data_IF_415999024066
#
_entry.id   IF_415999024066
#
_cell.length_a   1.000
_cell.length_b   1.000
_cell.length_c   1.000
_cell.angle_alpha   90.00
_cell.angle_beta   90.00
_cell.angle_gamma   90.00
#
_symmetry.space_group_name_H-M   'P 1'
#
loop_
_entity.id
_entity.type
_entity.pdbx_description
1 polymer ?
#
# COMPACT_ATOMS: atom_id res chain seq x y z
N UNK A 1 0.98 16.33 35.27
CA UNK A 1 -0.23 16.84 36.35
C UNK A 1 -0.41 18.47 35.42
N UNK A 2 -1.60 18.50 35.39
CA UNK A 2 -2.17 20.06 35.18
C UNK A 2 -2.48 19.77 33.82
N UNK A 3 -4.10 19.62 33.38
CA UNK A 3 -5.00 19.84 33.38
C UNK A 3 -4.96 20.65 32.05
N UNK A 4 -5.96 20.51 30.66
CA UNK A 4 -6.71 21.54 29.85
C UNK A 4 -7.21 22.61 30.28
N UNK A 5 -6.98 23.39 30.38
CA UNK A 5 -8.36 24.36 30.24
C UNK A 5 -8.57 24.82 28.80
N UNK A 6 -9.95 25.17 28.28
CA UNK A 6 -10.37 26.18 27.38
C UNK A 6 -11.52 26.74 27.66
N UNK A 7 -11.31 28.36 26.50
CA UNK A 7 -12.16 29.43 26.24
C UNK A 7 -11.86 30.61 26.45
N UNK A 8 -11.84 31.59 25.38
CA UNK A 8 -11.83 32.36 24.93
C UNK A 8 -12.73 32.94 23.67
N UNK A 9 -13.84 33.48 23.45
CA UNK A 9 -14.69 33.74 22.54
C UNK A 9 -14.58 35.51 22.11
N UNK A 10 -14.84 35.97 21.17
CA UNK A 10 -15.65 37.10 20.92
C UNK A 10 -14.18 38.34 20.68
N UNK A 11 -14.17 38.56 19.84
CA UNK A 11 -13.48 40.10 19.07
C UNK A 11 -14.39 40.66 18.05
N UNK A 12 -16.14 41.54 18.09
CA UNK A 12 -16.44 42.08 17.00
C UNK A 12 -15.71 42.73 16.03
N UNK A 13 -15.51 43.56 14.88
CA UNK A 13 -15.98 44.77 14.53
C UNK A 13 -16.08 44.42 12.88
N UNK A 14 -16.95 45.26 12.91
CA UNK A 14 -18.05 45.10 11.47
C UNK A 14 -17.35 46.68 10.61
N UNK A 15 -17.22 45.83 9.00
CA UNK A 15 -17.81 46.55 7.88
C UNK A 15 -16.51 47.83 7.61
N UNK A 16 -15.92 47.80 6.16
CA UNK A 16 -16.92 48.43 5.12
C UNK A 16 -16.49 47.67 3.96
N UNK A 17 -17.33 46.99 2.67
CA UNK A 17 -17.15 46.69 1.59
C UNK A 17 -17.12 48.27 0.61
N UNK A 18 -15.90 48.17 0.46
CA UNK A 18 -16.30 49.65 -1.25
C UNK A 18 -16.05 48.65 -2.02
N UNK A 19 -16.64 48.20 -3.10
CA UNK A 19 -17.02 47.69 -4.49
C UNK A 19 -16.16 48.77 -5.16
N UNK A 20 -14.86 47.93 -6.18
CA UNK A 20 -14.43 48.32 -7.31
C UNK A 20 -14.54 47.18 -8.41
N UNK A 21 -15.99 47.00 -8.44
CA UNK A 21 -16.13 46.42 -9.71
C UNK A 21 -15.20 47.02 -10.90
N UNK A 22 -14.09 46.46 -10.88
CA UNK A 22 -12.74 46.38 -12.36
C UNK A 22 -13.66 44.99 -12.91
N UNK A 23 -14.03 45.06 -14.35
CA UNK A 23 -13.83 43.72 -14.62
C UNK A 23 -12.81 43.11 -15.18
N UNK A 24 -12.40 41.89 -14.10
CA UNK A 24 -11.31 40.99 -14.09
C UNK A 24 -11.47 40.65 -15.76
N UNK A 25 -10.21 41.23 -16.48
CA UNK A 25 -10.03 40.42 -17.71
C UNK A 25 -10.37 39.48 -18.11
N UNK A 26 -11.62 38.81 -18.80
CA UNK A 26 -11.79 37.36 -19.07
C UNK A 26 -10.17 36.79 -20.05
N UNK A 27 -9.48 37.47 -20.07
CA UNK A 27 -8.20 37.09 -20.65
C UNK A 27 -7.07 36.46 -19.81
N UNK A 28 -7.48 35.91 -18.70
CA UNK A 28 -6.61 35.68 -17.77
C UNK A 28 -7.39 34.63 -16.92
N UNK A 29 -8.44 33.80 -17.55
CA UNK A 29 -8.17 32.62 -17.72
C UNK A 29 -7.15 31.56 -17.83
N UNK A 30 -5.65 32.13 -18.03
CA UNK A 30 -4.64 30.96 -18.65
C UNK A 30 -4.80 30.10 -17.39
N UNK A 31 -5.06 28.89 -18.56
CA UNK A 31 -4.88 28.20 -18.26
C UNK A 31 -4.50 27.55 -16.82
N UNK A 32 -5.26 26.87 -16.10
CA UNK A 32 -5.34 26.15 -14.80
C UNK A 32 -4.33 24.92 -15.74
N UNK A 33 -3.13 25.02 -15.80
CA UNK A 33 -2.13 23.76 -15.97
C UNK A 33 -2.28 22.86 -14.30
N UNK A 34 -3.41 21.63 -15.01
CA UNK A 34 -3.38 20.54 -13.72
C UNK A 34 -1.98 20.21 -13.40
N UNK A 35 -0.84 20.89 -12.32
CA UNK A 35 0.01 20.70 -11.79
C UNK A 35 0.52 19.27 -11.34
N UNK A 36 0.85 18.13 -12.21
CA UNK A 36 0.39 16.71 -12.39
C UNK A 36 0.66 16.28 -10.67
N UNK A 37 -0.26 16.13 -10.52
CA UNK A 37 -0.26 15.47 -8.66
C UNK A 37 0.31 14.62 -8.55
N UNK A 38 1.07 14.25 -7.55
CA UNK A 38 1.52 13.10 -6.90
C UNK A 38 1.06 11.71 -6.60
N UNK A 39 1.28 10.68 -7.44
CA UNK A 39 0.35 9.36 -7.72
C UNK A 39 1.38 8.47 -7.23
N UNK A 40 0.82 7.34 -6.68
CA UNK A 40 1.72 6.09 -6.84
C UNK A 40 2.02 5.43 -7.90
N UNK A 41 2.57 4.30 -8.21
CA UNK A 41 2.81 3.48 -9.69
C UNK A 41 3.92 1.93 -9.15
N UNK A 42 3.23 1.67 -10.23
CA UNK A 42 3.74 -0.27 -10.45
C UNK A 42 4.56 -0.02 -10.82
N UNK A 43 6.15 -0.56 -11.18
CA UNK A 43 6.86 -0.35 -11.79
C UNK A 43 8.03 -1.62 -11.83
N UNK A 44 7.98 -2.36 -12.88
CA UNK A 44 8.78 -3.87 -12.68
C UNK A 44 8.64 -4.67 -13.39
N UNK A 45 8.84 -5.50 -13.60
CA UNK A 45 8.73 -6.90 -14.89
C UNK A 45 6.97 -7.59 -14.20
N UNK A 46 7.28 -9.27 -15.41
CA UNK A 46 6.06 -9.85 -14.70
C UNK A 46 5.90 -11.22 -13.74
N UNK A 47 6.97 -10.78 -13.04
CA UNK A 47 7.26 -11.43 -11.57
C UNK A 47 7.07 -10.52 -10.82
N UNK A 48 7.54 -9.24 -10.70
CA UNK A 48 7.67 -8.32 -9.49
C UNK A 48 7.15 -6.78 -9.55
N UNK A 49 6.81 -6.42 -8.92
CA UNK A 49 6.26 -4.97 -8.78
C UNK A 49 7.13 -4.26 -7.77
N UNK A 50 7.20 -2.61 -8.27
CA UNK A 50 7.83 -2.12 -7.14
C UNK A 50 6.81 -0.77 -6.75
N UNK A 51 7.10 -0.28 -5.66
CA UNK A 51 5.92 0.72 -5.72
C UNK A 51 6.60 2.06 -5.51
N UNK A 52 6.28 3.22 -6.51
CA UNK A 52 7.42 4.15 -7.03
C UNK A 52 6.24 5.63 -6.58
N UNK A 53 6.60 6.56 -5.80
CA UNK A 53 5.92 7.68 -6.09
C UNK A 53 6.44 9.36 -6.91
N UNK A 54 5.52 9.08 -7.65
CA UNK A 54 6.01 10.19 -8.87
C UNK A 54 4.95 11.35 -9.14
N UNK A 55 5.37 12.41 -10.20
CA UNK A 55 4.20 12.88 -10.67
C UNK A 55 4.02 12.98 -11.72
N UNK A 56 4.04 11.51 -13.02
CA UNK A 56 4.31 11.02 -14.04
C UNK A 56 4.77 9.39 -13.84
N UNK A 57 4.08 8.34 -15.09
CA UNK A 57 4.63 7.08 -15.69
C UNK A 57 6.12 6.69 -15.30
N UNK A 58 6.36 8.00 -16.62
CA UNK A 58 7.37 8.09 -17.32
C UNK A 58 8.66 8.29 -16.15
N UNK A 59 8.37 9.04 -15.13
CA UNK A 59 9.32 9.40 -14.07
C UNK A 59 10.02 8.64 -12.88
N UNK A 60 8.95 7.35 -12.93
CA UNK A 60 8.73 6.30 -12.24
C UNK A 60 9.19 4.76 -12.67
N UNK A 61 9.02 4.77 -14.38
CA UNK A 61 9.97 4.33 -15.01
C UNK A 61 11.57 4.58 -14.88
N UNK A 62 11.64 5.39 -15.12
CA UNK A 62 13.16 5.87 -15.40
C UNK A 62 14.18 6.08 -13.93
N UNK A 63 12.96 6.62 -12.75
CA UNK A 63 13.55 6.38 -11.49
C UNK A 63 13.99 4.99 -11.17
N UNK A 64 12.77 3.63 -11.25
CA UNK A 64 13.49 2.47 -11.40
C UNK A 64 14.77 1.40 -11.99
N UNK A 65 14.49 2.25 -13.64
CA UNK A 65 15.29 1.70 -14.33
C UNK A 65 16.72 2.29 -13.99
N UNK A 66 17.28 3.34 -13.09
CA UNK A 66 18.06 3.30 -13.07
C UNK A 66 18.63 2.88 -11.24
N UNK A 67 17.67 2.82 -10.71
CA UNK A 67 18.11 2.14 -9.35
C UNK A 67 18.41 0.41 -9.61
N UNK A 68 17.67 -0.27 -10.97
CA UNK A 68 17.99 -1.31 -10.85
C UNK A 68 19.00 -2.05 -12.20
N UNK A 69 19.39 -0.85 -12.63
CA UNK A 69 20.45 -1.31 -14.16
C UNK A 69 19.52 -1.55 -15.28
N UNK A 70 18.33 -1.43 -15.50
CA UNK A 70 17.60 -1.49 -16.63
C UNK A 70 17.82 -0.08 -17.63
N UNK A 71 18.33 0.21 -17.81
CA UNK A 71 18.67 1.12 -18.83
C UNK A 71 19.53 0.65 -20.01
N UNK A 72 19.11 1.28 -21.28
CA UNK A 72 19.70 0.83 -22.75
C UNK A 72 20.95 0.71 -22.49
N UNK A 73 21.71 1.49 -22.00
CA UNK A 73 23.08 1.58 -21.67
C UNK A 73 23.40 0.24 -21.04
N UNK A 74 22.56 -0.34 -20.03
CA UNK A 74 23.21 -2.24 -19.30
C UNK A 74 23.40 -2.71 -20.45
N UNK A 75 22.06 -2.69 -21.40
CA UNK A 75 21.76 -3.70 -22.35
C UNK A 75 21.11 -3.17 -23.56
N UNK A 76 21.88 -2.93 -24.62
CA UNK A 76 21.15 -2.61 -25.73
C UNK A 76 19.70 -3.86 -26.20
N UNK A 77 18.37 -3.61 -26.49
CA UNK A 77 17.44 -4.33 -26.68
C UNK A 77 17.55 -4.80 -28.19
N UNK A 78 18.41 -4.00 -29.29
CA UNK A 78 18.74 -4.62 -30.31
C UNK A 78 19.92 -5.48 -30.75
N UNK A 79 21.00 -5.11 -29.75
CA UNK A 79 22.06 -6.02 -30.06
C UNK A 79 22.79 -6.63 -28.78
N UNK A 80 22.16 -6.78 -28.09
CA UNK A 80 22.40 -6.92 -26.62
C UNK A 80 23.88 -6.59 -25.85
N UNK A 81 24.29 -5.53 -26.88
CA UNK A 81 26.35 -5.05 -26.39
C UNK A 81 25.33 -4.14 -25.44
N UNK A 82 26.66 -3.57 -24.29
CA UNK A 82 26.29 -2.88 -22.85
C UNK A 82 26.93 -1.39 -23.98
N UNK A 83 26.14 -0.26 -23.01
CA UNK A 83 26.58 0.87 -23.80
C UNK A 83 26.99 1.26 -25.29
N UNK A 84 25.49 0.41 -26.09
CA UNK A 84 25.47 0.93 -27.52
C UNK A 84 24.89 1.85 -28.10
N UNK A 85 25.96 2.76 -28.85
CA UNK A 85 25.82 4.14 -28.79
C UNK A 85 25.76 3.94 -30.71
N UNK A 86 25.65 2.67 -31.33
CA UNK A 86 24.98 2.41 -32.58
C UNK A 86 23.52 2.61 -33.12
N UNK A 87 23.13 1.65 -32.02
CA UNK A 87 21.27 1.78 -32.12
C UNK A 87 20.88 3.25 -31.09
N UNK A 88 21.24 3.23 -29.91
CA UNK A 88 21.02 4.32 -28.28
C UNK A 88 21.93 5.41 -28.49
N UNK A 89 20.86 6.80 -28.93
CA UNK A 89 21.33 7.97 -28.84
C UNK A 89 21.37 8.45 -27.29
N UNK A 90 20.74 7.87 -26.12
CA UNK A 90 20.68 7.90 -24.85
C UNK A 90 20.59 6.24 -24.17
N UNK A 91 21.73 6.64 -23.24
CA UNK A 91 22.24 5.46 -22.77
C UNK A 91 21.91 5.49 -21.65
N UNK A 92 21.37 6.39 -21.26
CA UNK A 92 19.96 6.45 -19.67
C UNK A 92 18.46 6.10 -19.70
N UNK A 93 18.59 6.03 -21.06
CA UNK A 93 16.86 5.59 -21.28
C UNK A 93 16.61 4.44 -20.76
N UNK A 94 15.19 4.15 -20.25
CA UNK A 94 14.56 2.73 -19.58
C UNK A 94 14.45 2.10 -20.69
N UNK A 95 14.87 0.72 -20.33
CA UNK A 95 14.51 -0.57 -21.23
C UNK A 95 12.60 -0.59 -21.58
N UNK A 96 12.82 -0.50 -23.18
CA UNK A 96 11.22 -0.32 -23.29
C UNK A 96 10.33 -1.11 -22.57
N UNK A 97 10.70 -2.54 -21.92
CA UNK A 97 9.80 -3.52 -21.70
C UNK A 97 9.26 -3.01 -20.30
N UNK A 98 9.92 -2.53 -19.45
CA UNK A 98 9.56 -1.68 -18.59
C UNK A 98 7.99 -1.15 -18.60
N UNK A 99 7.81 -0.30 -20.00
CA UNK A 99 6.03 0.37 -20.43
C UNK A 99 5.31 -0.82 -19.89
N UNK A 100 5.75 -1.79 -20.78
CA UNK A 100 4.21 -3.15 -20.66
C UNK A 100 3.69 -3.50 -19.46
N UNK A 101 5.02 -3.65 -18.47
CA UNK A 101 4.07 -3.85 -17.26
C UNK A 101 4.12 -2.95 -15.97
N UNK A 102 4.09 -1.49 -16.31
CA UNK A 102 3.83 -0.48 -15.41
C UNK A 102 2.97 -0.06 -15.41
N UNK A 103 2.03 0.49 -14.05
CA UNK A 103 0.42 0.76 -14.05
C UNK A 103 0.29 1.84 -13.04
N UNK A 104 -0.59 2.70 -12.93
CA UNK A 104 -0.77 3.20 -12.08
C UNK A 104 -1.67 2.75 -11.02
N UNK A 105 -1.44 3.17 -9.81
CA UNK A 105 -2.08 2.52 -8.70
C UNK A 105 -3.59 3.07 -9.10
N UNK A 106 -4.84 2.83 -9.00
CA UNK A 106 -6.18 2.89 -8.66
C UNK A 106 -6.09 2.75 -6.91
N UNK A 107 -5.80 3.57 -6.28
CA UNK A 107 -5.88 3.50 -5.01
C UNK A 107 -5.51 4.45 -4.37
N UNK A 108 -5.96 5.04 -2.96
CA UNK A 108 -6.21 6.00 -1.97
C UNK A 108 -4.90 6.20 -1.22
N UNK A 109 -3.98 5.82 -1.68
CA UNK A 109 -2.61 5.72 -0.62
C UNK A 109 -2.57 6.87 -0.54
N UNK A 110 -1.63 7.27 1.03
CA UNK A 110 -1.25 8.79 1.14
C UNK A 110 0.44 9.13 0.38
N UNK A 111 0.28 10.41 -0.20
CA UNK A 111 1.38 11.07 -0.97
C UNK A 111 2.50 11.70 0.33
N UNK A 112 1.69 11.72 1.66
CA UNK A 112 2.76 12.69 1.94
C UNK A 112 3.15 11.83 3.47
N UNK A 113 3.13 10.38 3.58
CA UNK A 113 4.20 9.30 4.10
C UNK A 113 4.24 8.25 3.19
N UNK A 114 4.73 7.65 4.13
CA UNK A 114 4.79 5.85 3.50
C UNK A 114 3.44 5.17 3.96
N UNK A 115 2.98 4.41 3.13
CA UNK A 115 1.59 3.50 3.50
C UNK A 115 2.08 2.66 4.47
N UNK A 116 1.16 2.44 5.63
CA UNK A 116 1.49 1.46 6.32
C UNK A 116 1.00 -0.28 5.36
N UNK A 117 1.67 -1.52 6.29
CA UNK A 117 1.26 -2.71 5.80
C UNK A 117 -0.09 -2.79 5.42
N UNK A 118 -1.33 -2.55 6.15
CA UNK A 118 -2.54 -2.65 6.04
C UNK A 118 -3.27 -1.91 4.88
N UNK A 119 -2.26 -0.50 4.49
CA UNK A 119 -2.61 0.47 3.76
C UNK A 119 -2.28 -0.14 2.11
N UNK A 120 -1.08 -0.92 1.56
CA UNK A 120 -0.60 -1.49 1.10
C UNK A 120 -1.56 -2.91 0.66
N UNK A 121 -1.42 -3.52 1.94
CA UNK A 121 -2.63 -5.27 1.45
C UNK A 121 -3.92 -4.53 1.01
N UNK A 122 -4.87 -3.33 1.45
CA UNK A 122 -5.84 -2.76 0.62
C UNK A 122 -5.96 -2.38 -0.66
N UNK A 123 -4.70 -1.58 -0.91
CA UNK A 123 -4.30 -1.20 -2.53
C UNK A 123 -4.24 -2.81 -3.35
N UNK A 124 -3.82 -3.84 -2.48
CA UNK A 124 -3.89 -5.27 -3.50
C UNK A 124 -2.22 -5.31 -3.32
N UNK A 125 -1.31 -4.69 -2.84
CA UNK A 125 -0.01 -4.75 -3.11
C UNK A 125 0.29 -6.39 -1.70
N UNK A 126 1.35 -7.08 -2.34
CA UNK A 126 2.28 -8.36 -1.30
C UNK A 126 2.85 -7.36 -0.25
N UNK A 127 3.11 -7.73 1.13
CA UNK A 127 4.38 -6.84 1.65
C UNK A 127 4.85 -7.89 2.95
N UNK A 128 5.89 -7.50 3.34
CA UNK A 128 6.96 -8.54 4.22
C UNK A 128 5.80 -9.52 5.57
N UNK A 129 5.50 -10.65 5.88
CA UNK A 129 4.96 -11.12 7.06
C UNK A 129 5.85 -10.69 7.79
N UNK A 130 5.17 -10.03 9.41
CA UNK A 130 5.58 -9.37 10.14
C UNK A 130 5.54 -10.30 11.42
N UNK A 131 5.50 -12.26 11.48
CA UNK A 131 5.43 -13.11 12.19
C UNK A 131 6.63 -13.63 11.82
N UNK A 132 7.41 -13.92 10.70
CA UNK A 132 8.17 -14.35 9.83
C UNK A 132 9.52 -14.04 9.38
N UNK A 133 10.30 -14.23 9.81
CA UNK A 133 11.73 -13.51 8.30
C UNK A 133 11.78 -14.01 7.35
N UNK A 134 10.89 -14.15 7.06
CA UNK A 134 10.60 -14.40 5.30
C UNK A 134 11.25 -13.58 4.08
N UNK A 135 11.06 -12.07 5.25
CA UNK A 135 11.92 -10.77 4.48
C UNK A 135 11.42 -10.47 3.28
N UNK A 136 11.00 -11.55 2.02
CA UNK A 136 10.07 -11.05 1.14
C UNK A 136 9.02 -10.77 1.12
N UNK A 137 8.46 -10.09 0.44
CA UNK A 137 6.68 -9.70 0.50
C UNK A 137 5.83 -10.78 0.09
N UNK A 138 5.11 -11.37 0.54
CA UNK A 138 4.24 -12.27 0.30
C UNK A 138 2.60 -11.70 0.30
N UNK A 139 1.98 -12.67 -0.09
CA UNK A 139 -0.06 -12.66 -0.08
C UNK A 139 -0.36 -12.88 1.61
N UNK A 140 -0.02 -11.45 2.28
CA UNK A 140 -0.13 -11.51 3.53
C UNK A 140 -2.04 -10.78 3.74
N UNK A 141 -2.29 -11.04 4.82
CA UNK A 141 -3.72 -10.43 5.57
C UNK A 141 -3.62 -10.19 6.78
N UNK A 142 -4.69 -9.11 6.76
CA UNK A 142 -4.38 -8.53 8.48
C UNK A 142 -4.73 -9.23 9.41
N UNK A 143 -4.30 -9.47 10.57
CA UNK A 143 -5.06 -10.20 11.50
C UNK A 143 -4.47 -9.61 12.93
N UNK A 144 -5.74 -9.19 13.89
CA UNK A 144 -5.24 -8.38 15.01
C UNK A 144 -3.76 -6.81 14.81
N UNK A 145 -4.07 -6.72 13.23
CA UNK A 145 -3.37 -5.31 13.16
C UNK A 145 -1.97 -6.01 12.95
N UNK A 146 -1.67 -6.73 12.65
CA UNK A 146 -0.57 -7.29 11.97
C UNK A 146 -1.12 -8.37 10.19
N UNK A 147 0.46 -8.27 10.00
CA UNK A 147 0.41 -8.78 8.24
C UNK A 147 1.05 -10.05 8.67
N UNK A 148 0.46 -10.80 8.08
CA UNK A 148 0.16 -12.12 8.50
C UNK A 148 0.49 -12.91 6.97
N UNK A 149 1.29 -13.92 6.12
CA UNK A 149 1.11 -15.10 5.55
C UNK A 149 0.53 -16.20 5.94
N UNK A 150 0.06 -17.00 4.78
CA UNK A 150 -1.13 -18.21 5.37
C UNK A 150 -0.70 -19.16 6.54
N UNK A 151 0.70 -19.45 6.47
CA UNK A 151 1.08 -20.20 7.38
C UNK A 151 1.01 -19.34 9.04
N UNK A 152 1.62 -18.11 9.38
CA UNK A 152 1.31 -17.80 10.27
C UNK A 152 0.06 -16.88 10.58
N UNK A 153 -0.74 -17.02 9.59
CA UNK A 153 -2.74 -16.58 9.67
C UNK A 153 -2.68 -17.73 10.14
N UNK A 154 -2.78 -19.01 10.30
CA UNK A 154 -3.44 -20.11 10.65
C UNK A 154 -2.78 -20.73 12.22
N UNK A 155 -1.94 -20.27 12.43
CA UNK A 155 -1.20 -20.90 13.77
C UNK A 155 -1.63 -19.73 14.59
N UNK A 156 -1.69 -18.28 14.15
CA UNK A 156 -2.49 -17.22 14.79
C UNK A 156 -3.81 -17.37 15.35
N UNK A 157 -4.73 -18.39 14.37
CA UNK A 157 -5.65 -18.48 14.65
C UNK A 157 -6.07 -19.80 14.69
N UNK A 158 -5.22 -20.43 14.89
CA UNK A 158 -5.14 -21.63 16.14
C UNK A 158 -5.07 -21.42 17.77
N UNK A 159 -3.97 -20.60 17.90
CA UNK A 159 -3.20 -20.18 18.97
C UNK A 159 -4.67 -18.93 19.65
N UNK A 160 -5.24 -18.29 19.23
CA UNK A 160 -6.78 -17.63 19.46
C UNK A 160 -7.88 -18.69 19.54
N UNK A 161 -7.80 -19.58 18.99
CA UNK A 161 -8.90 -20.89 19.03
C UNK A 161 -8.44 -21.65 20.53
N UNK A 162 -7.49 -22.17 20.43
CA UNK A 162 -7.50 -22.62 21.61
C UNK A 162 -7.40 -22.09 23.21
N UNK A 163 -7.11 -20.52 23.35
CA UNK A 163 -7.62 -19.66 24.17
C UNK A 163 -9.07 -19.69 24.46
N UNK A 164 -9.67 -19.62 23.23
CA UNK A 164 -11.25 -19.61 23.54
C UNK A 164 -11.62 -21.00 23.59
N UNK A 165 -11.38 -22.02 23.28
CA UNK A 165 -11.72 -23.18 23.87
C UNK A 165 -11.24 -23.77 25.41
N UNK A 166 -10.27 -23.21 25.68
CA UNK A 166 -9.46 -23.37 26.84
C UNK A 166 -8.83 -24.93 27.18
N UNK A 167 -8.48 -24.71 25.44
CA UNK A 167 -7.20 -26.29 25.56
C UNK A 167 -6.00 -26.27 25.76
N UNK A 168 -5.80 -25.20 26.61
CA UNK A 168 -3.93 -25.25 27.05
C UNK A 168 -3.47 -26.27 27.69
N UNK A 169 -1.97 -26.60 27.40
CA UNK A 169 -2.09 -28.30 28.37
C UNK A 169 -2.10 -27.82 29.51
N UNK A 170 -2.76 -28.52 30.34
CA UNK A 170 -3.56 -29.04 31.87
C UNK A 170 -4.26 -27.89 31.97
N UNK A 171 -5.29 -28.00 30.89
CA UNK A 171 -6.36 -27.31 31.35
C UNK A 171 -7.58 -28.64 31.35
N UNK A 172 -8.47 -28.59 31.92
CA UNK A 172 -9.51 -29.77 31.96
C UNK A 172 -10.22 -29.29 30.82
N UNK A 173 -10.56 -30.36 30.04
CA UNK A 173 -11.44 -30.08 28.80
C UNK A 173 -12.87 -30.67 29.28
N UNK A 174 -13.21 -29.42 29.63
CA UNK A 174 -14.98 -29.44 30.13
C UNK A 174 -15.67 -29.75 28.79
N UNK A 175 -14.99 -31.24 28.07
CA UNK A 175 -16.60 -31.48 27.08
C UNK A 175 -17.38 -31.88 27.78
N UNK A 176 -18.80 -31.44 26.80
CA UNK A 176 -19.83 -32.00 27.12
C UNK A 176 -19.72 -33.44 26.71
N UNK A 177 -19.76 -34.18 27.67
CA UNK A 177 -19.74 -35.76 27.44
C UNK A 177 -21.24 -35.94 26.96
N UNK A 178 -21.32 -35.84 25.81
CA UNK A 178 -22.24 -36.32 25.00
C UNK A 178 -22.78 -37.97 25.17
N UNK A 179 -23.44 -38.14 26.48
CA UNK A 179 -24.03 -38.81 26.88
C UNK A 179 -25.24 -39.28 25.54
N UNK A 180 -24.82 -40.28 24.95
CA UNK A 180 -25.91 -40.89 23.83
C UNK A 180 -26.58 -41.06 25.04
N UNK A 181 -27.60 -40.79 24.67
CA UNK A 181 -29.07 -41.32 25.73
C UNK A 181 -29.46 -42.30 24.41
N UNK A 182 -29.16 -43.68 24.51
CA UNK A 182 -29.55 -44.26 23.94
C UNK A 182 -29.89 -45.74 24.34
N UNK A 183 -30.56 -45.33 25.68
CA UNK A 183 -31.50 -46.50 26.13
C UNK A 183 -32.88 -45.46 26.89
N UNK A 184 -34.06 -46.25 26.51
CA UNK A 184 -35.02 -45.27 27.32
C UNK A 184 -35.59 -46.28 28.64
N UNK A 185 -35.07 -45.31 29.77
CA UNK A 185 -35.83 -45.94 30.88
C UNK A 185 -37.34 -46.41 31.06
N UNK A 186 -36.77 -47.99 31.14
CA UNK A 186 -37.59 -48.83 32.19
C UNK A 186 -37.92 -48.15 33.11
N UNK A 187 -38.96 -47.88 33.83
CA UNK A 187 -39.45 -47.95 35.01
C UNK A 187 -40.42 -49.57 35.14
N UNK A 188 -40.49 -50.01 36.64
CA UNK A 188 -40.89 -50.78 37.09
C UNK A 188 -40.23 -52.52 36.69
#
# INVERSE_FOLDING_TARGET
MGQMSRRGFLGRSTALAVSAMMPIPKAMALVAQDTPALRWFAVGDDEFLWPYLSTSMEGAIRQHAEENGYTVGDECPDCGEMSCTDHNADLSAPLPWLEDYSFAFDSRLPVDREPSLAEWIKAGCNVPCEACDYGEPTECRMFQGQALCEECLQEARTERLDRMVGTQPGTPTNQPRWLWHGEPARHA
#
